data_IF_502669805680
#
_entry.id   IF_502669805680
#
_cell.length_a   1.000
_cell.length_b   1.000
_cell.length_c   1.000
_cell.angle_alpha   90.00
_cell.angle_beta   90.00
_cell.angle_gamma   90.00
#
_symmetry.space_group_name_H-M   'P 1'
#
loop_
_entity.id
_entity.type
_entity.pdbx_description
1 polymer ?
#
# COMPACT_ATOMS: atom_id res chain seq x y z
N UNK A 1 -11.25 -21.05 -0.85
CA UNK A 1 -10.72 -20.37 -0.29
C UNK A 1 -11.38 -19.45 -0.49
N UNK A 2 -11.28 -18.38 1.08
CA UNK A 2 -11.88 -17.28 1.07
C UNK A 2 -11.74 -15.98 1.40
N UNK A 3 -12.22 -15.41 1.19
CA UNK A 3 -11.78 -13.78 1.15
C UNK A 3 -12.44 -12.47 2.47
N UNK A 4 -12.23 -12.00 3.34
CA UNK A 4 -12.88 -11.53 4.05
C UNK A 4 -12.23 -10.02 4.03
N UNK A 5 -13.47 -9.35 3.90
CA UNK A 5 -13.10 -7.71 3.46
C UNK A 5 -13.53 -6.88 4.89
N UNK A 6 -12.78 -5.59 5.74
CA UNK A 6 -13.60 -5.18 6.34
C UNK A 6 -14.69 -4.09 6.15
N UNK A 7 -14.83 -4.02 4.43
CA UNK A 7 -15.59 -3.18 4.55
C UNK A 7 -16.12 -3.28 2.55
N UNK A 8 -17.09 -3.27 1.86
CA UNK A 8 -17.40 -3.39 0.17
C UNK A 8 -16.70 -2.79 -0.65
N UNK A 9 -16.07 -3.49 -1.76
CA UNK A 9 -15.29 -2.76 -2.45
C UNK A 9 -15.30 -2.15 -3.28
N UNK A 10 -16.56 -1.80 -3.17
CA UNK A 10 -17.26 -0.66 -4.09
C UNK A 10 -16.77 0.64 -3.42
N UNK A 11 -16.46 0.68 -2.06
CA UNK A 11 -16.51 1.54 -1.21
C UNK A 11 -14.54 2.19 -0.94
N UNK A 12 -13.81 1.41 -1.32
CA UNK A 12 -12.75 1.42 -0.72
C UNK A 12 -11.59 0.84 -2.38
N UNK A 13 -11.05 1.49 -2.35
CA UNK A 13 -9.57 1.20 -3.81
C UNK A 13 -8.46 0.17 -3.03
N UNK A 14 -7.97 0.30 -1.85
CA UNK A 14 -8.05 -1.09 -1.05
C UNK A 14 -8.49 -2.19 -1.03
N UNK A 15 -9.74 -2.28 -0.98
CA UNK A 15 -10.54 -3.65 -0.87
C UNK A 15 -10.88 -3.63 -2.24
N UNK A 16 -11.26 -3.06 -3.38
CA UNK A 16 -11.46 -3.16 -4.89
C UNK A 16 -10.28 -3.66 -5.43
N UNK A 17 -8.51 -3.54 -5.07
CA UNK A 17 -7.72 -4.10 -5.77
C UNK A 17 -7.67 -5.68 -5.13
N UNK A 18 -7.84 -6.01 -3.57
CA UNK A 18 -8.19 -6.93 -3.61
C UNK A 18 -8.92 -8.15 -3.95
N UNK A 19 -10.63 -7.59 -4.27
CA UNK A 19 -11.16 -8.19 -5.09
C UNK A 19 -11.20 -8.64 -6.49
N UNK A 20 -10.13 -7.56 -7.01
CA UNK A 20 -9.92 -7.76 -8.77
C UNK A 20 -9.34 -8.78 -8.37
N UNK A 21 -8.05 -9.03 -7.67
CA UNK A 21 -6.91 -10.15 -7.29
C UNK A 21 -7.97 -11.18 -6.96
N UNK A 22 -9.12 -11.58 -6.22
CA UNK A 22 -10.01 -13.18 -5.81
C UNK A 22 -10.40 -12.80 -7.51
N UNK A 23 -11.02 -12.06 -8.38
CA UNK A 23 -11.45 -12.13 -9.54
C UNK A 23 -10.64 -13.15 -10.19
N UNK A 24 -9.34 -12.41 -10.67
CA UNK A 24 -8.14 -13.06 -11.29
C UNK A 24 -7.98 -14.43 -11.01
N UNK A 25 -7.99 -14.81 -9.75
CA UNK A 25 -7.89 -17.04 -9.53
C UNK A 25 -8.69 -17.14 -9.59
N UNK A 26 -10.01 -16.38 -9.59
CA UNK A 26 -11.20 -17.82 -10.13
C UNK A 26 -10.86 -17.92 -11.67
N UNK A 27 -9.95 -16.53 -12.32
CA UNK A 27 -10.11 -16.91 -13.71
C UNK A 27 -8.62 -18.00 -14.24
N UNK A 28 -8.17 -18.06 -13.09
CA UNK A 28 -6.80 -18.44 -13.32
C UNK A 28 -7.29 -19.74 -12.96
N UNK A 29 -7.89 -20.32 -11.73
CA UNK A 29 -7.86 -21.78 -11.28
C UNK A 29 -9.59 -21.94 -11.86
N UNK A 30 -10.22 -22.03 -12.39
CA UNK A 30 -11.54 -22.12 -12.87
C UNK A 30 -12.43 -23.47 -12.40
N UNK A 31 -11.33 -24.71 -12.44
CA UNK A 31 -11.79 -26.02 -12.02
C UNK A 31 -11.46 -26.42 -10.83
N UNK A 32 -10.44 -25.34 -10.42
CA UNK A 32 -9.58 -26.32 -9.27
C UNK A 32 -9.70 -25.56 -7.76
N UNK A 33 -10.56 -24.32 -7.82
CA UNK A 33 -10.76 -23.83 -6.37
C UNK A 33 -12.22 -22.75 -6.83
N UNK A 34 -12.88 -22.80 -5.79
CA UNK A 34 -13.79 -21.54 -5.73
C UNK A 34 -13.90 -20.58 -4.36
N UNK A 35 -14.00 -19.07 -5.04
CA UNK A 35 -13.85 -18.82 -3.63
C UNK A 35 -15.17 -18.17 -3.21
N UNK A 36 -15.16 -18.19 -1.92
CA UNK A 36 -15.65 -17.62 -0.95
C UNK A 36 -15.63 -15.97 -0.81
N UNK A 37 -16.39 -14.80 -0.75
CA UNK A 37 -16.32 -13.65 -0.18
C UNK A 37 -17.41 -13.17 0.85
N UNK A 38 -16.55 -12.41 2.00
CA UNK A 38 -17.26 -11.94 2.86
C UNK A 38 -17.11 -10.49 3.23
N UNK A 39 -18.18 -9.79 3.29
CA UNK A 39 -17.88 -8.38 2.91
C UNK A 39 -18.16 -8.02 4.64
N UNK A 40 -17.23 -6.68 5.06
CA UNK A 40 -18.06 -5.53 6.38
C UNK A 40 -17.68 -6.51 7.37
N UNK A 41 -16.70 -7.51 7.83
CA UNK A 41 -16.66 -8.38 8.49
C UNK A 41 -15.65 -7.23 9.41
N UNK A 42 -15.99 -7.18 10.43
CA UNK A 42 -15.67 -6.10 11.80
C UNK A 42 -14.83 -7.54 12.95
N UNK A 43 -13.93 -6.27 13.37
CA UNK A 43 -13.57 -6.93 14.86
C UNK A 43 -13.97 -8.05 14.99
N UNK A 44 -14.85 -7.81 15.94
CA UNK A 44 -16.31 -8.33 16.39
C UNK A 44 -16.88 -9.61 16.57
N UNK A 45 -16.78 -9.54 14.85
CA UNK A 45 -17.48 -10.77 14.07
C UNK A 45 -16.45 -11.77 13.47
N UNK A 46 -15.20 -11.00 13.51
CA UNK A 46 -14.23 -12.31 13.09
C UNK A 46 -14.02 -13.40 13.41
N UNK A 47 -13.81 -14.07 14.19
CA UNK A 47 -13.61 -15.32 15.24
C UNK A 47 -15.19 -16.02 14.58
N UNK A 48 -16.43 -15.48 14.18
CA UNK A 48 -17.69 -15.93 13.80
C UNK A 48 -17.50 -16.16 12.31
N UNK A 49 -17.04 -15.32 11.86
CA UNK A 49 -16.86 -15.15 10.02
C UNK A 49 -16.11 -16.30 9.47
N UNK A 50 -14.73 -16.48 10.10
CA UNK A 50 -13.82 -17.68 10.22
C UNK A 50 -14.32 -18.78 9.99
N UNK A 51 -14.76 -19.27 11.36
CA UNK A 51 -15.44 -20.47 11.83
C UNK A 51 -16.39 -20.79 10.62
N UNK A 52 -17.45 -19.79 10.11
CA UNK A 52 -18.55 -20.23 8.98
C UNK A 52 -17.54 -20.63 7.80
N UNK A 53 -16.92 -19.86 7.92
CA UNK A 53 -15.90 -20.17 6.58
C UNK A 53 -15.60 -21.26 6.16
N UNK A 54 -14.81 -21.65 7.41
CA UNK A 54 -14.11 -22.88 7.66
C UNK A 54 -15.13 -24.36 7.38
N UNK A 55 -16.12 -23.82 7.96
CA UNK A 55 -17.12 -24.99 8.04
C UNK A 55 -18.04 -24.74 6.13
N UNK A 56 -18.00 -24.03 5.72
CA UNK A 56 -18.26 -24.12 4.17
C UNK A 56 -17.35 -24.63 3.73
N UNK A 57 -15.90 -24.83 4.19
CA UNK A 57 -15.18 -25.66 3.17
C UNK A 57 -13.67 -24.80 3.02
N UNK A 58 -13.53 -23.88 3.21
CA UNK A 58 -12.46 -22.91 3.44
C UNK A 58 -11.00 -23.72 3.94
N UNK A 59 -10.03 -23.94 2.84
CA UNK A 59 -8.67 -24.75 3.61
C UNK A 59 -7.86 -23.50 3.57
N UNK A 60 -8.27 -22.34 2.98
CA UNK A 60 -7.00 -20.85 2.62
C UNK A 60 -8.18 -20.06 2.94
N UNK A 61 -7.68 -18.73 3.85
CA UNK A 61 -8.14 -18.01 4.14
C UNK A 61 -7.08 -16.52 4.13
N UNK A 62 -7.66 -15.26 3.29
CA UNK A 62 -6.95 -14.07 2.76
C UNK A 62 -7.92 -13.36 3.83
N UNK A 63 -7.12 -12.55 4.61
CA UNK A 63 -7.67 -11.46 5.04
C UNK A 63 -7.01 -10.27 4.70
N UNK A 64 -7.52 -8.91 4.68
CA UNK A 64 -7.17 -8.01 3.73
C UNK A 64 -6.66 -6.62 4.80
N UNK A 65 -6.87 -7.23 6.06
CA UNK A 65 -6.98 -5.64 7.20
C UNK A 65 -6.23 -6.48 8.26
N UNK A 66 -5.58 -5.81 8.86
CA UNK A 66 -4.60 -5.83 9.92
C UNK A 66 -5.83 -6.17 11.36
N UNK A 67 -6.92 -5.93 11.51
CA UNK A 67 -7.45 -5.85 12.68
C UNK A 67 -8.31 -6.92 13.15
N UNK A 68 -8.07 -8.28 11.63
CA UNK A 68 -8.48 -9.11 12.04
C UNK A 68 -7.94 -10.34 12.78
N UNK A 69 -6.50 -9.60 13.06
CA UNK A 69 -5.49 -11.11 13.45
C UNK A 69 -5.39 -11.06 14.92
N UNK A 70 -6.40 -10.65 16.02
CA UNK A 70 -6.28 -10.78 16.70
C UNK A 70 -7.06 -12.38 17.26
N UNK A 71 -8.43 -12.36 16.54
CA UNK A 71 -9.46 -13.62 16.84
C UNK A 71 -8.64 -14.10 15.48
N UNK A 72 -7.95 -14.29 14.38
CA UNK A 72 -7.94 -15.03 13.65
C UNK A 72 -6.59 -15.90 14.45
N UNK A 73 -5.67 -15.63 15.51
CA UNK A 73 -4.70 -16.30 15.86
C UNK A 73 -5.56 -17.17 16.39
N UNK A 74 -6.80 -17.40 17.59
CA UNK A 74 -7.20 -18.24 17.99
C UNK A 74 -7.96 -19.22 17.23
N UNK A 75 -8.62 -18.82 15.82
CA UNK A 75 -9.07 -19.72 15.00
C UNK A 75 -8.30 -20.62 14.68
N UNK A 76 -6.99 -20.04 14.07
CA UNK A 76 -5.35 -20.37 13.61
C UNK A 76 -4.94 -22.05 14.08
N UNK A 77 -5.36 -21.57 15.91
CA UNK A 77 -4.87 -22.72 17.24
C UNK A 77 -5.81 -23.79 16.99
N UNK A 78 -6.58 -23.75 16.49
CA UNK A 78 -8.07 -25.11 16.27
C UNK A 78 -8.61 -25.40 15.32
N UNK A 79 -7.81 -24.51 14.14
CA UNK A 79 -7.89 -25.13 13.11
C UNK A 79 -6.53 -25.36 12.03
N UNK A 80 -5.39 -26.20 12.39
CA UNK A 80 -3.89 -25.93 12.32
C UNK A 80 -3.40 -26.46 10.64
N UNK A 81 -4.90 -26.98 10.52
CA UNK A 81 -4.83 -27.85 8.73
C UNK A 81 -5.12 -26.47 7.78
N UNK A 82 -5.97 -25.13 8.19
CA UNK A 82 -6.08 -24.49 7.21
C UNK A 82 -5.38 -23.09 7.53
N UNK A 83 -4.81 -22.57 6.28
CA UNK A 83 -4.07 -21.39 6.12
C UNK A 83 -4.80 -20.28 5.73
N UNK A 84 -3.75 -19.47 6.75
CA UNK A 84 -4.76 -17.88 6.96
C UNK A 84 -3.38 -17.25 6.80
N UNK A 85 -3.62 -16.41 6.00
CA UNK A 85 -2.92 -15.27 5.66
C UNK A 85 -3.68 -13.97 5.61
N UNK A 86 -3.06 -12.87 6.61
CA UNK A 86 -3.42 -11.66 7.41
C UNK A 86 -2.64 -10.26 6.26
N UNK A 87 -3.47 -9.68 5.51
CA UNK A 87 -2.69 -8.90 5.51
C UNK A 87 -2.32 -7.74 6.40
N UNK A 88 -0.85 -7.64 6.68
CA UNK A 88 -0.57 -6.93 7.85
C UNK A 88 1.52 -6.77 7.92
N UNK A 89 1.57 -5.07 8.21
CA UNK A 89 2.84 -6.06 8.74
C UNK A 89 3.29 -5.91 9.70
N UNK A 90 4.71 -6.63 9.83
CA UNK A 90 5.63 -7.10 11.13
C UNK A 90 4.74 -7.91 11.94
N UNK A 91 3.89 -8.32 11.75
CA UNK A 91 3.97 -9.59 12.98
C UNK A 91 3.86 -11.11 12.73
N UNK A 92 5.15 -11.58 13.00
CA UNK A 92 5.29 -13.18 13.08
C UNK A 92 4.78 -14.05 13.98
N UNK A 93 3.79 -14.76 13.59
CA UNK A 93 3.43 -15.74 14.32
C UNK A 93 3.01 -17.05 13.50
N UNK A 94 3.25 -17.96 14.49
CA UNK A 94 3.39 -19.59 14.24
C UNK A 94 2.20 -19.73 13.43
N UNK A 95 0.92 -19.76 13.26
CA UNK A 95 0.28 -20.42 12.52
C UNK A 95 -0.63 -19.26 11.25
N UNK A 96 -0.05 -17.95 11.58
CA UNK A 96 -0.59 -17.13 10.59
C UNK A 96 0.76 -16.49 10.02
N UNK A 97 0.67 -16.53 8.74
CA UNK A 97 1.28 -15.79 7.66
C UNK A 97 1.04 -14.50 7.13
N UNK A 98 1.74 -13.01 7.38
CA UNK A 98 1.58 -11.61 7.01
C UNK A 98 1.98 -11.92 5.58
N UNK A 99 1.17 -10.87 4.74
CA UNK A 99 1.80 -10.52 3.51
C UNK A 99 1.21 -8.76 3.49
N UNK A 100 2.05 -8.01 2.43
CA UNK A 100 1.58 -6.76 2.30
C UNK A 100 2.81 -6.84 1.12
N UNK A 101 2.61 -5.69 0.54
CA UNK A 101 3.34 -4.82 -0.68
C UNK A 101 4.45 -3.90 -0.70
N UNK A 102 5.44 -3.42 -1.26
CA UNK A 102 6.48 -2.35 -1.64
C UNK A 102 5.62 -1.17 -2.07
N UNK A 103 4.49 -0.82 -2.24
CA UNK A 103 4.31 0.38 -2.98
C UNK A 103 4.71 1.48 -2.75
N UNK A 104 6.04 1.54 -2.19
CA UNK A 104 6.61 2.88 -1.67
C UNK A 104 7.53 2.92 -2.95
N UNK A 105 7.45 1.47 -4.12
CA UNK A 105 8.38 1.32 -5.44
C UNK A 105 7.84 2.12 -6.20
N UNK A 106 6.66 2.12 -6.47
CA UNK A 106 5.67 2.78 -7.23
C UNK A 106 5.37 4.44 -6.94
N UNK A 107 5.67 4.40 -5.30
CA UNK A 107 5.27 6.14 -5.10
C UNK A 107 6.83 6.40 -5.64
N UNK A 108 7.70 6.08 -5.17
CA UNK A 108 8.80 6.52 -5.72
C UNK A 108 8.91 7.29 -7.20
N UNK A 109 8.37 6.30 -8.36
CA UNK A 109 9.05 6.24 -9.84
C UNK A 109 7.35 7.67 -10.14
N UNK A 110 6.47 7.77 -9.38
CA UNK A 110 5.36 8.42 -9.31
C UNK A 110 5.62 9.55 -9.18
N UNK A 111 6.53 10.08 -8.39
CA UNK A 111 7.36 11.20 -7.13
C UNK A 111 8.06 11.83 -8.56
N UNK A 112 9.26 10.85 -8.89
CA UNK A 112 10.09 11.27 -9.84
C UNK A 112 9.81 11.88 -11.67
N UNK A 113 7.87 11.42 -11.58
CA UNK A 113 7.40 11.86 -13.15
C UNK A 113 6.72 13.58 -11.91
N UNK A 114 6.16 13.65 -10.78
CA UNK A 114 5.72 15.07 -10.17
C UNK A 114 7.03 16.00 -10.21
N UNK A 115 8.05 15.19 -9.75
CA UNK A 115 9.16 16.06 -9.76
C UNK A 115 9.40 16.50 -11.23
N UNK A 116 9.72 15.90 -12.28
CA UNK A 116 9.88 16.55 -13.71
C UNK A 116 8.82 16.97 -14.21
N UNK A 117 7.51 17.32 -13.68
CA UNK A 117 6.27 18.25 -14.30
C UNK A 117 5.76 19.45 -13.39
N UNK A 118 6.14 19.41 -12.27
CA UNK A 118 5.55 20.39 -11.50
C UNK A 118 6.66 21.95 -11.62
N UNK A 119 5.85 22.22 -12.54
CA UNK A 119 6.72 24.14 -13.09
C UNK A 119 6.98 24.85 -12.03
N UNK A 120 6.22 24.98 -10.91
CA UNK A 120 6.50 25.57 -9.94
C UNK A 120 7.27 25.16 -8.35
N UNK A 121 8.12 23.92 -9.07
CA UNK A 121 8.12 22.81 -7.37
C UNK A 121 7.38 22.63 -6.28
N UNK A 122 6.00 22.87 -6.25
CA UNK A 122 4.63 22.55 -5.40
C UNK A 122 4.27 21.05 -6.34
N UNK A 123 4.32 19.93 -5.04
CA UNK A 123 3.48 19.01 -5.05
C UNK A 123 2.57 19.02 -4.17
N UNK A 124 1.11 18.07 -3.87
CA UNK A 124 0.17 17.62 -2.91
C UNK A 124 1.02 15.68 -3.31
N UNK A 125 0.57 15.69 -1.73
CA UNK A 125 0.84 14.08 -1.83
C UNK A 125 -0.71 14.06 -0.45
N UNK A 126 -1.75 14.02 -1.21
CA UNK A 126 -2.87 13.77 -0.24
C UNK A 126 -2.68 11.72 0.18
N UNK A 127 -2.90 11.77 1.46
CA UNK A 127 -2.62 10.48 1.99
C UNK A 127 -4.00 10.83 2.76
N UNK A 128 -4.41 9.43 3.11
CA UNK A 128 -6.12 8.65 4.14
C UNK A 128 -5.69 8.62 5.29
N UNK A 129 -5.21 7.80 5.58
CA UNK A 129 -4.76 7.29 6.91
C UNK A 129 -3.13 7.14 7.30
N UNK A 130 -2.79 7.41 8.35
CA UNK A 130 -1.64 7.64 9.26
C UNK A 130 -1.42 5.90 9.59
N UNK A 131 -1.10 5.10 8.99
CA UNK A 131 -0.54 3.62 9.29
C UNK A 131 0.51 3.43 8.38
N UNK A 132 1.17 1.60 8.56
CA UNK A 132 2.03 1.28 8.45
C UNK A 132 2.32 1.41 7.15
N UNK A 133 3.51 2.05 6.60
CA UNK A 133 3.79 1.74 5.15
C UNK A 133 3.11 2.80 4.22
N UNK A 134 2.18 4.17 4.88
CA UNK A 134 1.89 5.23 4.42
C UNK A 134 2.67 5.92 4.40
N UNK A 135 3.69 6.10 5.78
CA UNK A 135 4.79 7.29 5.68
C UNK A 135 5.93 6.68 4.49
N UNK A 136 6.43 5.39 4.78
CA UNK A 136 6.91 4.78 3.70
C UNK A 136 6.60 5.40 2.08
N UNK A 137 5.59 5.40 2.32
CA UNK A 137 5.16 6.17 0.44
C UNK A 137 5.27 7.26 0.35
N UNK A 138 4.90 8.28 1.62
CA UNK A 138 4.76 9.41 1.01
C UNK A 138 6.45 9.95 1.60
N UNK A 139 7.27 9.52 1.85
CA UNK A 139 9.04 9.62 1.69
C UNK A 139 9.24 9.44 0.37
N UNK A 140 9.07 7.99 0.08
CA UNK A 140 9.70 7.45 -1.29
C UNK A 140 9.39 8.44 -2.36
N UNK A 141 8.49 8.81 -2.63
CA UNK A 141 7.43 9.47 -3.07
C UNK A 141 7.72 11.09 -2.94
N UNK A 142 8.89 11.92 -1.83
CA UNK A 142 9.73 12.75 -2.16
C UNK A 142 10.98 12.75 -1.87
N UNK A 143 10.94 11.87 -1.91
CA UNK A 143 12.53 11.34 -2.62
C UNK A 143 12.57 11.28 -4.07
N UNK A 144 11.55 10.78 -4.97
CA UNK A 144 11.23 10.47 -6.18
C UNK A 144 11.42 12.00 -6.57
N UNK A 145 10.12 12.90 -6.35
CA UNK A 145 10.32 13.76 -6.64
C UNK A 145 11.85 14.59 -6.50
N UNK A 146 12.24 14.80 -5.93
CA UNK A 146 13.61 15.41 -5.49
C UNK A 146 14.76 14.77 -6.30
N UNK A 147 14.92 13.65 -6.87
CA UNK A 147 15.59 12.85 -7.79
C UNK A 147 15.78 13.71 -9.05
N UNK A 148 14.13 14.02 -9.45
CA UNK A 148 13.85 14.79 -11.16
C UNK A 148 14.28 16.27 -10.54
N UNK A 149 13.66 16.63 -9.23
CA UNK A 149 13.77 18.10 -9.12
C UNK A 149 13.93 18.34 -7.71
N UNK A 150 15.51 19.00 -7.34
CA UNK A 150 15.50 18.99 -5.93
C UNK A 150 14.80 20.05 -5.23
N UNK A 151 14.44 20.76 -5.94
CA UNK A 151 13.90 22.05 -5.41
C UNK A 151 12.36 21.70 -4.65
N UNK A 152 11.61 20.29 -5.42
CA UNK A 152 10.09 19.81 -5.16
C UNK A 152 10.69 20.03 -3.42
N UNK A 153 9.05 20.61 -3.41
CA UNK A 153 8.62 20.67 -2.58
C UNK A 153 7.37 19.96 -2.02
N UNK A 154 6.80 18.86 -1.57
CA UNK A 154 5.65 17.77 -1.09
C UNK A 154 5.15 18.67 0.00
N UNK A 155 3.77 19.01 -0.68
CA UNK A 155 2.44 19.40 0.43
C UNK A 155 1.57 18.42 0.93
N UNK A 156 2.25 17.85 1.98
CA UNK A 156 1.17 16.59 2.72
C UNK A 156 -0.04 17.07 2.77
N UNK A 157 -0.99 16.75 2.67
CA UNK A 157 -2.31 16.95 3.58
C UNK A 157 -3.01 15.24 3.43
N UNK A 158 -3.81 15.15 4.78
CA UNK A 158 -4.36 13.90 5.24
C UNK A 158 -6.01 14.09 5.17
N UNK A 159 -6.90 13.17 3.67
CA UNK A 159 -7.93 13.44 3.48
C UNK A 159 -8.90 13.38 4.71
N UNK A 160 -8.48 12.29 5.83
CA UNK A 160 -9.23 11.94 6.60
C UNK A 160 -9.23 12.96 8.04
N UNK A 161 -8.12 14.08 7.51
CA UNK A 161 -8.55 15.03 8.61
C UNK A 161 -9.26 15.73 9.20
N UNK A 162 -10.28 16.09 10.55
CA UNK A 162 -11.44 16.50 10.65
C UNK A 162 -11.57 17.77 9.42
N UNK A 163 -10.37 18.90 9.39
CA UNK A 163 -10.74 20.10 8.59
C UNK A 163 -9.96 19.87 6.94
N UNK A 164 -10.16 19.07 6.84
CA UNK A 164 -9.30 18.63 5.42
C UNK A 164 -10.57 19.66 4.13
N UNK A 165 -9.94 20.29 3.36
CA UNK A 165 -10.60 20.67 2.30
C UNK A 165 -9.74 20.84 1.41
N UNK A 166 -10.23 20.13 0.20
CA UNK A 166 -9.29 19.66 -0.45
C UNK A 166 -8.96 20.77 -1.65
N UNK A 167 -10.13 21.58 -1.96
CA UNK A 167 -9.73 22.46 -3.05
C UNK A 167 -9.01 23.62 -2.30
N UNK A 168 -9.16 24.02 -1.22
CA UNK A 168 -8.66 24.72 -0.05
C UNK A 168 -7.17 24.88 0.20
N UNK A 169 -6.67 23.51 0.13
CA UNK A 169 -5.65 22.89 0.37
C UNK A 169 -4.83 23.75 -0.97
N UNK A 170 -5.13 22.79 -2.30
CA UNK A 170 -4.65 23.23 -3.40
C UNK A 170 -4.17 24.72 -4.24
N UNK A 171 -5.09 25.23 -4.08
CA UNK A 171 -5.54 26.92 -4.58
C UNK A 171 -4.72 27.71 -3.22
N UNK A 172 -4.54 27.40 -1.81
CA UNK A 172 -3.97 28.63 -1.34
C UNK A 172 -2.34 27.56 -1.21
N UNK A 173 -2.18 26.39 -1.58
CA UNK A 173 -0.48 26.49 -1.83
C UNK A 173 -0.14 26.20 -3.50
N UNK A 174 -1.08 26.68 -4.28
CA UNK A 174 -0.86 26.84 -5.90
C UNK A 174 -0.56 25.91 -5.99
N UNK A 175 -1.16 24.57 -5.97
CA UNK A 175 -1.05 23.51 -6.40
C UNK A 175 -1.44 22.72 -7.82
N UNK A 176 -0.37 22.47 -8.50
CA UNK A 176 -1.17 21.53 -9.82
C UNK A 176 -1.08 20.40 -10.36
N UNK A 177 0.31 19.66 -9.88
CA UNK A 177 0.46 17.89 -9.76
C UNK A 177 0.43 17.85 -7.90
N UNK A 178 -0.90 17.13 -8.37
CA UNK A 178 -1.23 16.20 -7.10
C UNK A 178 -1.04 13.99 -7.35
N UNK A 179 -0.47 14.02 -6.11
CA UNK A 179 -0.73 12.85 -5.48
C UNK A 179 -1.59 12.16 -5.25
N UNK A 180 -3.02 10.85 -5.18
CA UNK A 180 -3.98 10.95 -4.20
C UNK A 180 -3.94 9.16 -4.22
N UNK A 181 -5.54 9.02 -3.75
CA UNK A 181 -6.16 7.84 -3.45
C UNK A 181 -4.86 6.69 -4.92
N UNK A 182 -4.73 5.64 -4.89
CA UNK A 182 -3.77 5.00 -6.04
C UNK A 182 -4.87 4.57 -6.93
N UNK A 183 -6.05 4.62 -7.06
CA UNK A 183 -6.95 3.76 -8.02
C UNK A 183 -8.83 4.06 -7.50
N UNK A 184 -9.11 4.13 -8.78
CA UNK A 184 -10.73 4.76 -8.32
C UNK A 184 -11.47 3.51 -7.86
N UNK A 185 -12.43 3.58 -7.71
CA UNK A 185 -13.61 2.96 -7.00
C UNK A 185 -15.17 2.70 -7.74
N UNK A 186 -15.45 1.40 -7.65
CA UNK A 186 -16.58 1.39 -8.75
C UNK A 186 -17.73 2.86 -8.02
N UNK A 187 -18.13 3.78 -6.95
CA UNK A 187 -18.98 4.38 -6.71
C UNK A 187 -18.30 5.60 -7.27
N UNK A 188 -16.82 5.70 -7.26
CA UNK A 188 -16.18 7.10 -7.53
C UNK A 188 -15.65 6.78 -9.00
N UNK A 189 -15.98 7.22 -9.59
CA UNK A 189 -15.45 7.19 -10.95
C UNK A 189 -14.61 8.31 -11.74
N UNK A 190 -14.33 8.96 -10.45
CA UNK A 190 -13.45 10.64 -10.90
C UNK A 190 -12.22 10.62 -11.22
N UNK A 191 -11.44 11.26 -11.99
CA UNK A 191 -9.90 11.40 -12.19
C UNK A 191 -9.17 11.72 -11.07
N UNK A 192 -9.63 11.77 -9.87
CA UNK A 192 -8.27 12.34 -9.33
C UNK A 192 -7.62 10.90 -8.22
N UNK A 193 -7.13 10.16 -9.29
CA UNK A 193 -6.31 9.12 -8.47
C UNK A 193 -4.85 8.93 -9.00
N UNK A 194 -4.26 8.42 -8.65
CA UNK A 194 -2.76 8.20 -8.34
C UNK A 194 -2.27 9.39 -8.85
N UNK A 195 -1.85 10.10 -9.29
CA UNK A 195 -0.97 11.18 -9.83
C UNK A 195 -1.27 12.33 -11.62
N UNK A 196 -1.89 13.30 -11.02
CA UNK A 196 -2.58 13.78 -11.92
C UNK A 196 -2.22 15.44 -12.00
N UNK A 197 -2.15 15.98 -13.16
CA UNK A 197 -2.23 17.38 -13.13
C UNK A 197 -3.27 18.30 -13.25
N UNK A 198 -3.65 19.36 -12.62
CA UNK A 198 -4.94 20.27 -12.45
C UNK A 198 -4.85 21.43 -13.16
N UNK A 199 -5.34 21.36 -14.44
CA UNK A 199 -4.74 22.71 -15.40
C UNK A 199 -5.57 23.69 -14.77
N UNK A 200 -5.15 24.78 -15.48
CA UNK A 200 -6.10 26.05 -15.14
C UNK A 200 -7.23 26.46 -15.55
N UNK A 201 -7.84 25.47 -16.58
CA UNK A 201 -9.31 25.47 -16.92
C UNK A 201 -10.35 24.22 -16.28
N UNK A 202 -9.70 23.93 -15.08
CA UNK A 202 -10.24 22.87 -13.78
C UNK A 202 -9.87 21.64 -14.68
N UNK A 203 -9.24 21.17 -15.31
CA UNK A 203 -9.43 19.95 -16.08
C UNK A 203 -8.13 18.97 -15.11
N UNK A 204 -8.78 17.71 -15.42
CA UNK A 204 -7.93 16.55 -14.91
C UNK A 204 -7.23 15.69 -15.70
N UNK A 205 -5.98 15.49 -15.76
CA UNK A 205 -4.90 14.85 -16.40
C UNK A 205 -4.19 14.09 -15.35
N UNK A 206 -4.95 12.84 -15.99
CA UNK A 206 -4.23 11.64 -14.78
C UNK A 206 -2.78 11.31 -15.97
N UNK A 207 -1.72 11.69 -14.86
CA UNK A 207 -0.43 11.01 -15.57
C UNK A 207 0.30 9.46 -15.09
N UNK A 208 -0.13 8.73 -14.13
CA UNK A 208 0.07 7.24 -13.40
C UNK A 208 -0.92 7.17 -12.50
N UNK A 209 -0.71 6.12 -12.74
CA UNK A 209 -1.72 5.20 -11.28
C UNK A 209 -0.79 3.72 -10.59
N UNK A 210 -0.23 3.73 -10.00
CA UNK A 210 0.41 2.86 -8.88
C UNK A 210 -0.80 1.57 -8.82
N UNK A 211 -0.17 0.54 -9.10
CA UNK A 211 -0.67 -1.01 -9.49
C UNK A 211 -0.58 -1.91 -7.68
N UNK A 212 -1.70 -2.10 -7.33
CA UNK A 212 -1.78 -3.41 -6.78
C UNK A 212 -1.84 -4.39 -6.99
N UNK A 213 -0.74 -5.13 -8.07
CA UNK A 213 -1.69 -6.61 -8.23
C UNK A 213 -1.62 -7.86 -7.23
N UNK A 214 -2.90 -7.94 -6.81
CA UNK A 214 -2.85 -8.89 -5.33
C UNK A 214 -3.21 -9.97 -6.30
N UNK A 215 -3.49 -10.35 -7.37
CA UNK A 215 -3.88 -11.62 -8.01
C UNK A 215 -2.68 -12.50 -8.36
N UNK A 216 -1.38 -11.40 -8.62
CA UNK A 216 -0.62 -12.18 -8.68
C UNK A 216 0.41 -13.21 -7.55
N UNK A 217 0.26 -12.13 -6.09
CA UNK A 217 0.44 -12.60 -4.67
C UNK A 217 -0.28 -13.91 -4.58
N UNK A 218 -1.58 -13.91 -4.72
CA UNK A 218 -2.61 -14.91 -4.58
C UNK A 218 -2.33 -16.04 -5.18
N UNK A 219 -2.65 -15.58 -7.00
CA UNK A 219 -1.70 -16.60 -7.60
C UNK A 219 -0.54 -17.70 -6.89
N UNK A 220 0.26 -17.12 -6.84
CA UNK A 220 2.03 -17.60 -6.35
C UNK A 220 1.52 -17.89 -4.63
N UNK A 221 0.69 -17.91 -3.54
CA UNK A 221 0.30 -18.58 -2.39
C UNK A 221 -0.57 -19.76 -3.32
N UNK A 222 -1.16 -19.97 -3.95
CA UNK A 222 -2.13 -21.13 -4.20
C UNK A 222 -1.32 -22.12 -5.10
N UNK A 223 -0.27 -21.74 -6.20
CA UNK A 223 0.28 -22.12 -6.13
C UNK A 223 1.62 -23.05 -5.37
N UNK A 224 2.29 -22.64 -4.52
CA UNK A 224 3.14 -22.94 -3.51
C UNK A 224 2.27 -24.07 -2.51
N UNK A 225 1.22 -23.55 -2.36
CA UNK A 225 0.13 -24.85 -1.19
C UNK A 225 -0.19 -25.97 -1.99
N UNK A 226 -0.77 -25.79 -3.37
CA UNK A 226 -0.76 -27.22 -4.25
C UNK A 226 0.56 -27.69 -4.97
N UNK A 227 1.17 -26.84 -4.68
CA UNK A 227 2.85 -27.73 -5.01
C UNK A 227 3.38 -28.22 -3.71
N UNK A 228 2.75 -28.00 -2.51
CA UNK A 228 3.48 -28.25 -1.02
C UNK A 228 4.63 -28.04 -0.75
N UNK A 229 5.31 -26.53 -1.58
CA UNK A 229 5.91 -25.83 -1.07
C UNK A 229 5.79 -25.01 -0.07
N UNK A 230 4.61 -24.79 0.38
CA UNK A 230 4.07 -23.78 1.34
C UNK A 230 4.59 -23.94 2.88
N UNK A 231 4.85 -25.22 3.18
CA UNK A 231 4.59 -25.85 4.41
C UNK A 231 6.56 -25.62 4.81
N UNK A 232 7.08 -26.33 3.54
CA UNK A 232 8.73 -25.74 3.96
C UNK A 232 9.57 -24.60 4.12
N UNK A 233 8.60 -23.76 3.58
CA UNK A 233 9.26 -22.13 3.71
C UNK A 233 8.70 -21.53 5.60
N UNK A 234 8.43 -22.65 6.21
CA UNK A 234 8.81 -22.23 7.70
C UNK A 234 10.07 -22.28 8.05
N UNK A 235 10.53 -20.95 9.04
CA UNK A 235 11.83 -20.73 9.51
C UNK A 235 12.22 -21.64 10.50
N UNK A 236 13.14 -21.83 11.13
CA UNK A 236 13.95 -22.75 11.68
C UNK A 236 13.35 -22.23 13.08
N UNK A 237 13.15 -20.92 13.18
CA UNK A 237 12.48 -21.03 14.97
C UNK A 237 10.77 -21.62 14.84
N UNK A 238 10.09 -22.29 13.92
CA UNK A 238 9.00 -22.04 13.78
C UNK A 238 8.25 -21.42 13.83
N UNK A 239 8.54 -19.97 13.25
CA UNK A 239 7.84 -18.92 12.94
C UNK A 239 7.20 -18.87 11.61
N UNK A 240 6.29 -18.32 11.12
CA UNK A 240 5.38 -17.88 9.96
C UNK A 240 6.19 -16.79 9.40
N UNK A 241 6.31 -17.02 7.82
CA UNK A 241 7.26 -16.21 6.86
C UNK A 241 6.07 -14.96 6.70
N UNK A 242 6.75 -13.33 7.25
CA UNK A 242 6.00 -12.66 6.26
C UNK A 242 6.69 -11.98 4.78
N UNK A 243 5.09 -12.20 3.74
CA UNK A 243 5.50 -11.74 2.64
C UNK A 243 5.80 -10.51 2.42
N UNK A 244 7.37 -9.50 1.89
CA UNK A 244 6.52 -8.18 2.07
C UNK A 244 7.52 -8.18 0.24
N UNK A 245 6.31 -8.01 -0.41
CA UNK A 245 6.48 -7.91 -1.71
C UNK A 245 6.35 -7.00 -3.02
N UNK A 246 7.47 -6.53 -3.90
CA UNK A 246 7.17 -5.35 -4.31
C UNK A 246 7.27 -5.58 -6.08
N UNK A 247 7.73 -5.14 -6.93
CA UNK A 247 7.77 -4.51 -8.02
C UNK A 247 8.84 -6.15 -8.98
N UNK A 248 9.59 -6.53 -7.74
CA UNK A 248 10.47 -7.37 -8.38
C UNK A 248 9.72 -8.89 -8.68
N UNK A 249 8.86 -9.07 -7.67
CA UNK A 249 7.33 -10.35 -7.53
C UNK A 249 6.01 -10.21 -8.79
N UNK A 250 6.44 -8.67 -9.05
CA UNK A 250 5.10 -8.18 -9.63
C UNK A 250 4.22 -7.97 -8.98
N UNK A 251 4.05 -7.92 -7.65
CA UNK A 251 2.78 -7.26 -6.85
C UNK A 251 2.88 -6.36 -6.77
N UNK A 252 3.58 -5.13 -7.13
CA UNK A 252 3.34 -4.10 -6.99
C UNK A 252 3.95 -3.34 -8.66
N UNK A 253 2.94 -2.52 -9.27
CA UNK A 253 3.64 -2.09 -10.24
C UNK A 253 2.85 -0.43 -10.66
N UNK A 254 3.17 -0.30 -12.40
CA UNK A 254 3.21 1.58 -12.64
C UNK A 254 2.47 1.47 -13.59
N UNK A 255 1.33 2.30 -13.93
CA UNK A 255 0.99 2.30 -15.34
C UNK A 255 0.77 4.26 -15.39
N UNK A 256 1.70 4.41 -16.29
CA UNK A 256 1.72 5.84 -16.99
C UNK A 256 0.97 6.11 -18.57
N UNK A 257 0.31 7.17 -18.02
CA UNK A 257 -0.88 7.58 -18.95
C UNK A 257 0.03 8.23 -20.20
N UNK A 258 -0.33 8.38 -21.76
CA UNK A 258 -0.01 8.72 -22.60
C UNK A 258 -0.14 10.29 -22.25
N UNK A 259 -0.40 11.21 -21.16
CA UNK A 259 -0.14 12.57 -20.65
C UNK A 259 1.25 12.96 -20.44
N UNK A 260 1.94 11.62 -19.75
CA UNK A 260 3.29 11.51 -19.62
C UNK A 260 4.48 12.01 -20.44
N UNK A 261 5.38 13.56 -20.77
CA UNK A 261 6.06 13.33 -21.72
C UNK A 261 7.11 12.36 -22.05
N UNK A 262 6.75 11.68 -23.68
CA UNK A 262 7.90 10.82 -23.78
C UNK A 262 9.24 10.43 -22.98
N UNK A 263 10.18 11.52 -22.27
CA UNK A 263 11.84 11.93 -21.93
C UNK A 263 11.54 10.97 -20.85
N UNK A 264 10.14 11.58 -20.30
CA UNK A 264 9.92 11.51 -18.77
C UNK A 264 9.68 9.74 -19.05
N UNK A 265 8.70 9.35 -19.28
CA UNK A 265 8.34 8.13 -19.13
C UNK A 265 9.38 6.82 -19.84
N UNK A 266 10.28 7.10 -20.62
CA UNK A 266 11.37 6.34 -21.01
C UNK A 266 12.26 6.22 -19.77
N UNK A 267 12.28 7.28 -19.13
CA UNK A 267 13.30 7.13 -17.40
C UNK A 267 12.79 6.54 -16.90
N UNK A 268 11.50 6.31 -16.23
CA UNK A 268 10.74 5.83 -15.46
C UNK A 268 10.70 4.33 -16.05
N UNK A 269 10.71 3.72 -17.34
CA UNK A 269 10.47 2.67 -17.95
C UNK A 269 12.15 2.31 -17.37
N UNK A 270 13.14 2.76 -17.57
CA UNK A 270 14.45 2.40 -17.14
C UNK A 270 14.82 2.21 -16.01
N UNK A 271 14.23 3.34 -14.71
CA UNK A 271 14.60 2.45 -13.59
C UNK A 271 13.93 1.86 -13.13
N UNK A 272 12.08 1.61 -13.61
CA UNK A 272 11.19 0.70 -13.03
C UNK A 272 11.93 -0.58 -13.48
N UNK A 273 12.65 -0.99 -14.38
CA UNK A 273 13.53 -2.32 -14.66
C UNK A 273 14.75 -2.61 -13.85
N UNK A 274 15.43 -1.42 -13.26
CA UNK A 274 16.26 -1.24 -12.60
C UNK A 274 15.56 -1.82 -11.20
N UNK A 275 15.07 -0.87 -10.82
CA UNK A 275 13.73 -1.68 -9.22
C UNK A 275 13.81 -2.62 -9.66
N UNK A 276 13.10 -3.34 -10.77
CA UNK A 276 12.86 -4.83 -10.44
C UNK A 276 13.73 -5.62 -10.41
N UNK A 277 15.03 -5.63 -11.15
CA UNK A 277 16.03 -6.23 -10.87
C UNK A 277 16.97 -5.83 -9.30
N UNK A 278 16.51 -5.05 -8.38
CA UNK A 278 17.12 -4.47 -7.53
C UNK A 278 18.41 -3.60 -7.48
N UNK A 279 18.72 -3.12 -8.31
CA UNK A 279 20.33 -2.14 -9.17
C UNK A 279 19.92 -0.85 -8.26
N UNK A 280 18.72 -0.59 -8.26
CA UNK A 280 18.07 0.73 -7.68
C UNK A 280 16.80 0.26 -6.34
N UNK A 281 17.09 1.12 -5.23
CA UNK A 281 16.45 0.74 -4.06
C UNK A 281 16.33 2.67 -3.43
N UNK A 282 14.44 2.54 -3.78
CA UNK A 282 14.22 4.29 -3.42
C UNK A 282 14.76 5.02 -1.98
N UNK A 283 15.37 4.04 -1.21
CA UNK A 283 16.12 4.43 0.51
C UNK A 283 17.28 4.22 0.09
N UNK A 284 17.86 4.33 -0.69
CA UNK A 284 19.38 4.99 -0.89
C UNK A 284 20.33 6.02 -0.54
N UNK A 285 21.30 6.14 -0.38
CA UNK A 285 21.93 7.34 0.30
C UNK A 285 21.66 8.00 1.39
N UNK A 286 22.04 9.17 1.30
CA UNK A 286 21.78 10.27 2.60
C UNK A 286 20.32 10.32 2.42
N UNK A 287 19.51 10.34 3.74
CA UNK A 287 18.01 10.42 3.91
C UNK A 287 18.41 11.51 5.13
N UNK A 288 17.35 12.55 5.26
CA UNK A 288 17.42 13.30 6.31
C UNK A 288 15.68 13.75 6.58
N UNK A 289 15.51 13.84 8.32
CA UNK A 289 13.68 14.05 8.17
C UNK A 289 13.66 15.47 8.47
N UNK A 290 12.68 15.81 8.32
CA UNK A 290 12.29 17.62 8.66
C UNK A 290 13.11 18.43 9.92
N UNK A 291 13.29 17.85 10.47
CA UNK A 291 14.42 18.50 11.87
C UNK A 291 15.34 18.61 11.73
N UNK A 292 15.91 17.55 10.33
CA UNK A 292 17.51 17.16 10.31
C UNK A 292 18.09 16.28 10.29
N UNK A 293 17.50 15.59 11.41
CA UNK A 293 17.97 14.77 11.47
C UNK A 293 18.21 13.56 10.37
N UNK A 294 19.62 13.07 10.85
CA UNK A 294 20.48 11.80 9.75
C UNK A 294 19.67 10.40 9.74
N UNK A 295 18.44 10.18 9.03
CA UNK A 295 17.67 8.62 9.04
C UNK A 295 18.47 7.83 8.28
N UNK A 296 19.20 7.56 7.26
CA UNK A 296 20.21 7.18 6.28
C UNK A 296 21.46 7.60 6.13
N UNK A 297 22.22 6.84 6.04
CA UNK A 297 23.84 7.49 5.66
C UNK A 297 23.62 7.06 4.70
N UNK A 298 25.06 8.19 4.12
CA UNK A 298 25.45 8.03 2.11
C UNK A 298 25.98 6.15 1.79
N UNK A 299 25.87 6.16 1.01
CA UNK A 299 26.23 4.40 0.39
C UNK A 299 25.39 3.58 1.02
N UNK A 300 24.21 3.60 1.37
CA UNK A 300 23.70 2.55 1.90
C UNK A 300 22.55 2.69 1.63
N UNK A 301 21.54 0.95 1.47
CA UNK A 301 20.34 0.88 1.45
C UNK A 301 19.32 0.71 3.30
N UNK A 302 18.59 1.75 3.13
CA UNK A 302 17.81 1.72 4.61
C UNK A 302 17.42 -0.19 4.80
N UNK A 303 17.62 -0.60 5.96
CA UNK A 303 16.92 -1.81 6.23
C UNK A 303 15.78 -1.90 5.90
N UNK A 304 14.79 -3.09 5.85
CA UNK A 304 13.27 -3.40 5.48
C UNK A 304 12.45 -3.10 6.61
N UNK A 305 12.94 -2.82 7.78
CA UNK A 305 12.05 -3.36 8.83
C UNK A 305 12.54 -1.31 9.47
N UNK A 306 13.11 -0.83 9.51
CA UNK A 306 13.10 0.54 9.45
C UNK A 306 12.32 1.76 8.37
N UNK A 307 12.07 0.39 7.17
CA UNK A 307 11.45 1.15 6.24
C UNK A 307 9.64 1.09 6.79
N UNK A 308 9.52 0.12 7.27
CA UNK A 308 8.18 -0.26 7.78
C UNK A 308 7.57 0.23 9.14
N UNK A 309 8.66 0.86 9.62
CA UNK A 309 8.51 1.21 11.15
C UNK A 309 8.98 2.49 11.05
N UNK A 310 8.44 3.63 9.81
CA UNK A 310 8.88 4.78 9.28
C UNK A 310 7.87 5.60 10.10
N UNK A 311 8.46 6.49 11.29
CA UNK A 311 7.33 7.80 11.64
C UNK A 311 7.78 9.28 11.62
N UNK A 312 8.80 9.21 10.61
CA UNK A 312 8.92 10.57 10.27
C UNK A 312 9.05 10.88 8.82
N UNK A 313 9.07 12.12 8.56
CA UNK A 313 8.63 12.78 6.93
C UNK A 313 10.59 13.35 6.38
N UNK A 314 10.73 13.38 5.37
CA UNK A 314 12.11 13.69 4.79
C UNK A 314 11.82 15.43 4.60
N UNK A 315 13.28 15.62 4.52
CA UNK A 315 13.14 17.21 4.89
C UNK A 315 12.31 18.01 3.46
N UNK A 316 12.16 17.61 2.60
CA UNK A 316 11.85 18.10 1.28
C UNK A 316 9.55 18.16 1.36
N UNK A 317 9.24 17.90 2.66
CA UNK A 317 7.99 17.33 2.67
C UNK A 317 7.69 18.56 4.10
N UNK A 318 6.18 19.13 3.41
CA UNK A 318 5.76 20.49 3.91
C UNK A 318 4.48 19.95 4.84
N UNK A 319 4.42 19.65 6.16
CA UNK A 319 3.45 18.80 6.57
C UNK A 319 3.78 17.97 8.07
N UNK A 320 2.64 17.58 8.59
CA UNK A 320 3.15 17.01 9.96
C UNK A 320 1.98 15.12 9.98
N UNK A 321 2.42 14.41 10.28
CA UNK A 321 1.85 13.02 10.63
C UNK A 321 0.93 13.60 11.82
N UNK A 322 -0.32 13.27 11.29
CA UNK A 322 -1.52 13.77 12.23
C UNK A 322 -1.54 13.21 13.31
N UNK A 323 -2.01 13.50 14.69
CA UNK A 323 -2.11 12.64 15.95
C UNK A 323 -3.54 11.85 16.05
N UNK A 324 -4.03 11.05 16.33
CA UNK A 324 -5.54 10.15 16.84
C UNK A 324 -6.42 11.31 17.02
N UNK A 325 -6.40 12.78 17.57
CA UNK A 325 -7.27 13.27 18.08
C UNK A 325 -7.33 14.61 16.58
N UNK A 326 -6.87 14.12 15.48
CA UNK A 326 -7.03 15.38 14.51
C UNK A 326 -7.47 14.82 13.53
N UNK A 327 -8.16 13.67 13.56
CA UNK A 327 -8.49 12.56 12.61
C UNK A 327 -10.41 12.26 12.50
N UNK A 328 -10.99 12.12 11.72
CA UNK A 328 -12.22 11.87 11.98
C UNK A 328 -12.88 10.96 12.45
N UNK A 329 -13.70 10.98 13.38
CA UNK A 329 -13.90 9.41 14.37
C UNK A 329 -13.93 8.25 13.53
N UNK A 330 -13.96 7.99 12.55
CA UNK A 330 -14.71 6.97 11.44
C UNK A 330 -12.96 6.13 10.91
N UNK A 331 -11.93 7.35 10.86
CA UNK A 331 -10.73 7.12 10.69
C UNK A 331 -9.83 6.85 11.83
N UNK A 332 -10.77 6.68 13.19
CA UNK A 332 -9.16 6.64 13.86
C UNK A 332 -9.69 5.12 14.69
N UNK A 333 -10.82 4.05 14.49
CA UNK A 333 -10.86 2.47 14.58
C UNK A 333 -9.99 1.98 13.39
N UNK A 334 -9.17 2.78 11.73
CA UNK A 334 -8.47 2.19 11.47
C UNK A 334 -7.14 2.39 11.63
N UNK A 335 -6.81 3.43 12.62
CA UNK A 335 -5.60 4.06 13.32
C UNK A 335 -4.92 3.41 14.50
N UNK A 336 -6.11 2.92 15.31
CA UNK A 336 -5.93 2.38 16.76
C UNK A 336 -4.57 1.04 16.47
N UNK A 337 -4.65 0.87 15.36
CA UNK A 337 -3.54 -0.64 14.99
C UNK A 337 -2.29 -0.07 15.28
N UNK A 338 -1.82 0.94 14.88
CA UNK A 338 -0.84 1.40 15.25
C UNK A 338 0.24 1.46 16.78
N UNK A 339 -0.78 1.47 17.89
CA UNK A 339 -0.59 1.59 19.36
C UNK A 339 -0.55 0.08 19.85
N UNK A 340 -1.04 -0.76 19.19
CA UNK A 340 -0.89 -1.70 19.64
C UNK A 340 0.05 -3.41 18.86
N UNK A 341 0.93 -2.41 18.47
CA UNK A 341 1.40 -3.67 17.52
C UNK A 341 3.18 -3.51 17.86
N UNK A 342 3.64 -2.81 19.31
CA UNK A 342 4.81 -2.50 20.00
C UNK A 342 4.39 -3.16 21.12
N UNK A 343 4.35 -4.19 21.61
CA UNK A 343 4.09 -5.33 22.87
C UNK A 343 4.63 -6.62 22.36
#
# INVERSE_FOLDING_TARGET
VAFLYPKSPDTSDWIYAHDLGRNYLEETFPDQMKTICVNDVTEERTEQVLNDVIRQGADIIFEVAPQMMKDSLKVAVDHPDVKILNCSLNTSHKYIRTYYARMYEAKFLSGMIAGALAENDRIAYIADYPIYGMIANINAFALGASFTNPRARIYLAWSTSENYDRERFLKDNNIQVVSDQDMITPRDPGRQFGLYECSKDGRKLNLVMPLWNWGVFYEKMIQSILAGSYQSEENSEGRALNYWWGMSAGVIDLICSKNVPTGVKRLVDHLKSDIKKGDIVPFYGEIRAQDGTLKNKKDKAMKPEAIMEMDWLTDNVIGEIPTMGELRAEAVSYTHLRAHETL
#
